data_IF_336211224752
#
_entry.id   IF_336211224752
#
_cell.length_a   1.000
_cell.length_b   1.000
_cell.length_c   1.000
_cell.angle_alpha   90.00
_cell.angle_beta   90.00
_cell.angle_gamma   90.00
#
_symmetry.space_group_name_H-M   'P 1'
#
loop_
_entity.id
_entity.type
_entity.pdbx_description
1 polymer ?
#
# COMPACT_ATOMS: atom_id res chain seq x y z
N UNK A 1 -16.55 19.49 11.11
CA UNK A 1 -16.52 19.02 9.91
C UNK A 1 -17.50 18.42 8.64
N UNK A 2 -18.08 19.59 7.99
CA UNK A 2 -19.01 19.18 7.14
C UNK A 2 -19.30 18.75 5.72
N UNK A 3 -18.10 18.06 5.33
CA UNK A 3 -17.68 17.27 4.23
C UNK A 3 -18.55 15.99 4.32
N UNK A 4 -18.98 15.97 3.06
CA UNK A 4 -19.84 14.35 2.59
C UNK A 4 -19.30 13.67 1.58
N UNK A 5 -19.40 12.49 1.97
CA UNK A 5 -19.43 11.39 0.70
C UNK A 5 -20.38 10.68 0.50
N UNK A 6 -20.68 10.96 -0.91
CA UNK A 6 -21.16 10.58 -1.76
C UNK A 6 -21.49 8.71 -2.55
N UNK A 7 -22.32 8.00 -1.87
CA UNK A 7 -22.02 6.36 -2.78
C UNK A 7 -23.47 6.07 -3.33
N UNK A 8 -23.98 6.14 -4.63
CA UNK A 8 -25.50 6.26 -5.38
C UNK A 8 -25.88 7.83 -5.08
N UNK A 9 -27.36 7.20 -4.70
CA UNK A 9 -28.47 8.27 -3.98
C UNK A 9 -27.99 8.50 -2.67
N UNK A 10 -26.81 7.83 -1.93
CA UNK A 10 -26.89 8.22 -0.78
C UNK A 10 -25.39 8.89 -0.01
N UNK A 11 -26.21 10.11 1.06
CA UNK A 11 -25.13 10.48 1.30
C UNK A 11 -24.42 10.60 3.16
N UNK A 12 -23.48 10.56 2.81
CA UNK A 12 -22.83 9.67 4.18
C UNK A 12 -22.22 11.01 5.06
N UNK A 13 -21.86 11.75 6.31
CA UNK A 13 -20.84 12.57 6.79
C UNK A 13 -19.63 11.74 6.66
N UNK A 14 -18.75 12.94 6.27
CA UNK A 14 -17.28 12.08 6.12
C UNK A 14 -16.37 12.01 7.31
N UNK A 15 -17.02 12.68 7.94
CA UNK A 15 -17.07 11.98 9.49
C UNK A 15 -16.84 10.43 10.03
N UNK A 16 -18.03 10.39 9.23
CA UNK A 16 -18.66 8.94 9.67
C UNK A 16 -17.83 7.67 8.76
N UNK A 17 -17.06 8.33 7.59
CA UNK A 17 -16.80 7.20 6.91
C UNK A 17 -15.62 7.49 5.91
N UNK A 18 -14.38 8.24 6.96
CA UNK A 18 -13.52 8.70 6.56
C UNK A 18 -12.64 7.66 6.13
N UNK A 19 -12.42 6.60 7.23
CA UNK A 19 -11.51 5.47 6.75
C UNK A 19 -11.68 4.46 5.98
N UNK A 20 -13.42 4.80 5.09
CA UNK A 20 -14.03 4.04 4.15
C UNK A 20 -13.42 4.88 2.89
N UNK A 21 -12.63 5.88 3.37
CA UNK A 21 -12.32 6.53 1.42
C UNK A 21 -11.66 5.05 0.93
N UNK A 22 -10.71 5.29 1.03
CA UNK A 22 -9.63 4.11 0.23
C UNK A 22 -10.35 2.76 0.36
N UNK A 23 -10.58 2.02 0.51
CA UNK A 23 -11.81 1.02 0.71
C UNK A 23 -12.81 1.04 -0.53
N UNK A 24 -13.64 1.84 -0.18
CA UNK A 24 -14.67 2.57 -1.20
C UNK A 24 -13.89 2.82 -2.73
N UNK A 25 -13.14 2.90 -2.76
CA UNK A 25 -12.40 2.97 -3.71
C UNK A 25 -11.65 1.54 -4.63
N UNK A 26 -11.84 0.30 -3.44
CA UNK A 26 -10.96 -0.29 -3.85
C UNK A 26 -11.54 -1.18 -5.00
N UNK A 27 -12.74 -1.80 -4.81
CA UNK A 27 -13.30 -2.69 -5.19
C UNK A 27 -13.75 -1.90 -6.63
N UNK A 28 -14.08 -0.63 -6.96
CA UNK A 28 -14.53 -0.10 -8.39
C UNK A 28 -12.93 -0.11 -9.14
N UNK A 29 -11.73 0.23 -8.95
CA UNK A 29 -11.11 0.30 -9.44
C UNK A 29 -10.24 -1.00 -9.55
N UNK A 30 -10.57 -2.23 -9.11
CA UNK A 30 -10.05 -3.66 -9.51
C UNK A 30 -11.04 -3.74 -10.16
N UNK A 31 -12.71 -3.76 -10.37
CA UNK A 31 -13.42 -4.26 -11.68
C UNK A 31 -13.06 -3.34 -12.73
N UNK A 32 -12.98 -2.34 -12.58
CA UNK A 32 -12.55 -1.10 -13.74
C UNK A 32 -11.26 -1.81 -14.76
N UNK A 33 -10.22 -2.48 -13.73
CA UNK A 33 -9.06 -2.85 -14.25
C UNK A 33 -9.19 -5.00 -15.09
N UNK A 34 -9.86 -5.49 -14.19
CA UNK A 34 -10.47 -6.32 -14.89
C UNK A 34 -11.24 -6.47 -16.08
N UNK A 35 -12.11 -5.36 -16.23
CA UNK A 35 -12.86 -4.73 -17.22
C UNK A 35 -11.77 -4.44 -18.88
N UNK A 36 -10.73 -3.55 -18.23
CA UNK A 36 -10.23 -3.16 -18.90
C UNK A 36 -9.12 -4.20 -20.00
N UNK A 37 -8.39 -4.97 -19.21
CA UNK A 37 -7.79 -6.06 -19.55
C UNK A 37 -8.12 -7.33 -19.70
N UNK A 38 -9.50 -7.27 -19.55
CA UNK A 38 -9.41 -9.07 -19.80
C UNK A 38 -9.17 -10.34 -19.33
N UNK A 39 -8.27 -9.83 -18.07
CA UNK A 39 -7.84 -10.98 -17.16
C UNK A 39 -7.61 -10.43 -15.71
N UNK A 40 -6.84 -11.38 -15.02
CA UNK A 40 -6.56 -11.03 -13.77
C UNK A 40 -5.65 -9.95 -13.45
N UNK A 41 -6.27 -9.19 -13.12
CA UNK A 41 -5.47 -7.53 -12.43
C UNK A 41 -4.87 -7.63 -10.82
N UNK A 42 -4.17 -6.46 -10.74
CA UNK A 42 -3.91 -5.78 -9.57
C UNK A 42 -3.76 -4.70 -9.39
N UNK A 43 -4.53 -4.19 -7.65
CA UNK A 43 -4.54 -3.17 -8.02
C UNK A 43 -3.15 -2.48 -6.52
N UNK A 44 -2.54 -1.87 -6.06
CA UNK A 44 -2.24 -1.70 -4.91
C UNK A 44 -2.81 -0.28 -4.82
N UNK A 45 -3.24 -0.24 -3.25
CA UNK A 45 -3.75 1.08 -2.33
C UNK A 45 -3.30 1.09 -1.23
N UNK A 46 -2.86 2.53 -1.07
CA UNK A 46 -2.31 2.93 0.20
C UNK A 46 -3.48 3.07 1.69
N UNK A 47 -4.45 3.36 1.48
CA UNK A 47 -5.16 3.18 2.57
C UNK A 47 -6.26 1.92 2.47
N UNK A 48 -6.34 1.42 3.26
CA UNK A 48 -7.07 0.59 3.39
C UNK A 48 -7.85 0.06 4.83
N UNK A 49 -8.62 -1.33 4.90
CA UNK A 49 -10.03 -0.64 6.10
C UNK A 49 -10.21 -2.44 5.85
N UNK A 50 -10.37 -3.16 7.29
CA UNK A 50 -10.72 -4.68 7.40
C UNK A 50 -11.57 -4.66 6.25
N UNK A 51 -11.60 -5.77 5.04
CA UNK A 51 -11.73 -6.41 3.68
C UNK A 51 -11.02 -6.19 2.76
N UNK A 52 -10.57 -5.33 2.98
CA UNK A 52 -9.52 -4.35 1.60
C UNK A 52 -8.99 -5.61 0.72
N UNK A 53 -8.00 -6.33 1.41
CA UNK A 53 -7.27 -7.35 0.52
C UNK A 53 -8.05 -8.63 -0.43
N UNK A 54 -9.25 -8.15 -0.10
CA UNK A 54 -10.44 -9.26 -1.45
C UNK A 54 -10.17 -8.32 -2.64
N UNK A 55 -9.62 -7.15 -2.85
CA UNK A 55 -9.34 -6.11 -4.32
C UNK A 55 -8.42 -5.79 -4.20
N UNK A 56 -7.18 -5.36 -3.76
CA UNK A 56 -6.37 -4.88 -3.31
C UNK A 56 -5.36 -5.38 -2.77
N UNK A 57 -3.62 -5.54 -3.58
CA UNK A 57 -2.71 -5.58 -2.54
C UNK A 57 -2.20 -4.01 -1.81
N UNK A 58 -1.08 -3.91 -1.19
CA UNK A 58 -0.72 -2.62 0.15
C UNK A 58 0.74 -2.72 -0.04
N UNK A 59 0.92 -1.63 -0.20
CA UNK A 59 2.60 -1.19 0.24
C UNK A 59 2.65 -0.22 1.27
N UNK A 60 3.64 -0.49 2.37
CA UNK A 60 3.69 -0.06 4.08
C UNK A 60 4.02 1.82 4.06
N UNK A 61 3.92 2.10 2.74
CA UNK A 61 3.89 3.56 2.55
C UNK A 61 5.21 4.50 2.04
N UNK A 62 5.33 5.85 2.60
CA UNK A 62 6.57 6.44 2.70
C UNK A 62 7.33 6.44 3.56
N UNK A 63 8.03 5.25 3.46
CA UNK A 63 9.58 4.81 4.61
C UNK A 63 10.36 5.13 4.23
N UNK A 64 11.55 5.62 5.07
CA UNK A 64 12.87 6.28 5.37
C UNK A 64 13.90 5.51 4.74
N UNK A 65 14.90 5.96 3.94
CA UNK A 65 16.39 4.89 3.94
C UNK A 65 17.35 4.86 5.16
N UNK A 66 16.36 4.54 5.99
CA UNK A 66 17.39 4.16 7.08
C UNK A 66 16.73 2.99 7.74
N UNK A 67 18.25 2.37 8.28
CA UNK A 67 18.12 0.59 8.74
C UNK A 67 16.86 0.59 10.09
N UNK A 68 16.18 1.50 10.44
CA UNK A 68 14.75 1.22 11.33
C UNK A 68 13.87 0.91 10.56
N UNK A 69 13.47 1.39 9.87
CA UNK A 69 12.67 1.25 8.63
C UNK A 69 12.96 -0.22 7.36
N UNK A 70 14.18 -0.29 7.37
CA UNK A 70 14.17 -1.72 6.80
C UNK A 70 13.68 -3.16 7.92
N UNK A 71 13.83 -2.65 9.29
CA UNK A 71 13.18 -3.63 10.18
C UNK A 71 11.94 -3.47 10.26
N UNK A 72 10.77 -2.67 10.60
CA UNK A 72 9.97 -2.42 10.32
C UNK A 72 8.58 -2.98 9.22
N UNK A 73 9.76 -2.99 8.03
CA UNK A 73 9.04 -3.28 6.86
C UNK A 73 8.63 -5.20 7.00
N UNK A 74 9.22 -5.51 7.78
CA UNK A 74 9.12 -7.20 8.59
C UNK A 74 8.18 -6.95 9.39
N UNK A 75 7.59 -6.15 10.20
CA UNK A 75 6.84 -5.96 11.15
C UNK A 75 5.58 -5.99 10.75
N UNK A 76 5.42 -4.91 9.61
CA UNK A 76 4.27 -4.56 8.71
C UNK A 76 3.61 -5.48 8.03
N UNK A 77 4.49 -6.30 7.46
CA UNK A 77 4.23 -7.43 6.43
C UNK A 77 3.23 -8.51 7.28
N UNK A 78 4.06 -8.62 8.26
CA UNK A 78 3.53 -9.75 9.30
C UNK A 78 1.47 -9.04 10.17
N UNK A 79 1.58 -7.67 10.08
CA UNK A 79 0.52 -7.46 10.50
C UNK A 79 0.12 -7.31 9.34
N UNK A 80 0.00 -6.49 8.46
CA UNK A 80 -1.00 -7.24 7.16
C UNK A 80 -1.51 -8.24 6.51
N UNK A 81 -0.27 -9.25 6.99
CA UNK A 81 -1.25 -10.96 6.74
C UNK A 81 -2.52 -11.03 8.00
N UNK A 82 -1.81 -10.64 9.06
CA UNK A 82 -3.21 -10.51 10.18
C UNK A 82 -4.66 -9.80 9.50
N UNK A 83 -4.44 -8.59 9.02
CA UNK A 83 -5.18 -7.68 8.51
C UNK A 83 -5.43 -8.17 7.00
N UNK A 84 -5.48 -9.38 6.72
CA UNK A 84 -6.13 -10.10 5.23
C UNK A 84 -5.84 -9.70 4.14
N UNK A 85 -4.37 -8.89 4.39
CA UNK A 85 -4.09 -8.47 2.71
C UNK A 85 -2.50 -9.23 2.49
N UNK A 86 -2.20 -10.30 1.97
CA UNK A 86 -1.11 -10.79 1.89
C UNK A 86 0.10 -10.51 0.82
N UNK A 87 -0.51 -10.13 -0.44
CA UNK A 87 0.29 -9.17 -1.36
C UNK A 87 0.57 -7.82 -0.62
N UNK A 88 1.53 -7.98 -0.06
CA UNK A 88 2.09 -6.57 0.80
C UNK A 88 3.72 -6.49 0.64
N UNK A 89 4.08 -5.21 0.86
CA UNK A 89 5.83 -5.02 1.19
C UNK A 89 6.29 -3.61 0.85
N UNK A 90 7.05 -3.03 1.67
CA UNK A 90 7.56 -1.98 1.60
C UNK A 90 8.50 -1.20 0.59
N UNK A 91 8.81 0.13 0.39
CA UNK A 91 9.95 0.77 -0.59
C UNK A 91 10.79 0.02 -0.53
N UNK A 92 11.47 -0.68 -0.87
CA UNK A 92 12.32 -1.02 -0.95
C UNK A 92 14.52 -0.32 -1.49
N UNK A 93 15.01 -0.35 -0.26
CA UNK A 93 16.08 0.58 -0.15
C UNK A 93 15.66 2.00 0.45
N UNK A 94 14.25 2.05 0.39
CA UNK A 94 13.46 3.37 1.15
C UNK A 94 13.56 4.31 0.19
N UNK A 95 11.84 4.94 0.36
CA UNK A 95 11.60 6.02 -0.27
C UNK A 95 11.98 7.63 -0.26
N UNK A 96 12.21 7.97 1.58
CA UNK A 96 12.39 9.68 2.27
C UNK A 96 13.97 9.16 1.90
N UNK A 97 14.48 10.05 1.94
CA UNK A 97 16.14 10.45 2.22
C UNK A 97 16.99 9.41 1.11
N UNK A 98 18.20 9.70 0.78
CA UNK A 98 19.46 8.63 0.26
C UNK A 98 19.56 7.84 0.58
N UNK A 99 19.48 6.58 -0.13
CA UNK A 99 19.51 5.66 0.44
C UNK A 99 21.58 5.37 0.36
N UNK A 100 21.82 4.19 1.28
CA UNK A 100 23.62 4.12 1.10
C UNK A 100 23.65 3.11 0.12
N UNK A 101 24.87 2.40 -0.24
CA UNK A 101 25.26 0.79 -1.28
C UNK A 101 24.50 0.15 -0.04
N UNK A 102 25.10 -0.37 1.30
CA UNK A 102 25.09 -0.97 1.98
C UNK A 102 23.78 -1.59 2.40
N UNK A 103 23.43 -0.31 3.03
CA UNK A 103 21.48 -0.33 3.38
C UNK A 103 20.68 -0.84 2.31
N UNK A 104 20.88 -0.14 0.97
CA UNK A 104 20.17 -0.40 -0.06
C UNK A 104 20.67 -1.90 -0.86
N UNK A 105 22.04 -2.63 -0.49
CA UNK A 105 22.32 -3.98 -0.60
C UNK A 105 21.44 -5.10 0.33
N UNK A 106 21.64 -3.99 1.82
CA UNK A 106 20.64 -5.63 2.61
C UNK A 106 18.99 -5.21 2.15
N UNK A 107 18.67 -4.43 2.05
CA UNK A 107 17.31 -4.10 1.28
C UNK A 107 17.13 -4.84 0.18
N UNK A 108 17.52 -5.47 -0.48
CA UNK A 108 17.62 -5.97 -1.70
C UNK A 108 17.51 -7.46 -1.35
N UNK A 109 18.25 -7.83 -0.62
CA UNK A 109 18.42 -8.99 -0.01
C UNK A 109 17.36 -9.68 0.86
N UNK A 110 16.93 -8.21 1.16
CA UNK A 110 15.81 -8.57 2.51
C UNK A 110 14.28 -8.79 1.53
N UNK A 111 14.12 -7.61 0.51
CA UNK A 111 13.07 -7.32 -0.06
C UNK A 111 12.53 -8.56 -1.08
N UNK A 112 13.48 -9.21 -2.05
CA UNK A 112 13.68 -10.40 -2.85
C UNK A 112 12.70 -11.44 -2.07
N UNK A 113 12.26 -10.99 -0.64
CA UNK A 113 11.63 -12.36 -0.30
C UNK A 113 10.10 -11.82 0.01
N UNK A 114 9.61 -10.82 -0.16
CA UNK A 114 8.53 -9.94 0.16
C UNK A 114 7.62 -10.59 -1.13
N UNK A 115 6.07 -10.99 -0.50
CA UNK A 115 5.15 -10.78 -2.14
C UNK A 115 5.24 -9.78 -3.02
N UNK A 116 5.38 -8.69 -2.14
CA UNK A 116 5.18 -7.19 -3.18
C UNK A 116 6.66 -6.83 -3.37
N UNK A 117 7.45 -7.25 -3.67
CA UNK A 117 8.83 -6.16 -3.97
C UNK A 117 8.49 -5.27 -4.81
N UNK A 118 8.95 -4.40 -4.41
CA UNK A 118 9.38 -2.69 -5.41
C UNK A 118 10.68 -1.94 -5.08
N UNK A 119 11.13 -1.41 -5.31
CA UNK A 119 12.35 -1.12 -5.16
C UNK A 119 11.46 0.63 -6.05
N UNK A 120 11.24 1.73 -4.89
CA UNK A 120 10.69 2.95 -5.72
C UNK A 120 10.91 4.07 -4.50
N UNK A 121 11.55 5.49 -4.98
CA UNK A 121 12.36 6.10 -4.33
C UNK A 121 11.39 7.56 -4.66
N UNK A 122 11.79 8.47 -3.56
CA UNK A 122 11.04 10.04 -3.43
C UNK A 122 11.93 10.65 -4.94
N UNK A 123 11.36 11.93 -5.16
CA UNK A 123 12.04 12.49 -6.57
C UNK A 123 13.27 13.17 -5.94
N UNK A 124 13.41 13.57 -4.92
CA UNK A 124 14.52 14.30 -4.37
C UNK A 124 15.29 13.63 -3.95
N UNK A 125 15.62 12.06 -4.13
CA UNK A 125 16.62 11.47 -3.71
C UNK A 125 17.18 10.41 -5.00
N UNK A 126 18.63 10.51 -4.62
CA UNK A 126 19.05 9.26 -5.86
C UNK A 126 19.12 7.97 -4.98
#
# INVERSE_FOLDING_TARGET
>A
MESVQSAGNKNYRHYDVHSLYGWSQSQPTFQAALKAVNQRSLVISRSTYPSSGRYVGHWLGDNKSIWDDLYRSIIGMLEFNIFGIPYVGADVCGFEGNTTNELCTRWMQLGAFYPFFRNHNGLKHK
#
